data_IF_141423217305
#
_entry.id   IF_141423217305
#
_cell.length_a   1.000
_cell.length_b   1.000
_cell.length_c   1.000
_cell.angle_alpha   90.00
_cell.angle_beta   90.00
_cell.angle_gamma   90.00
#
_symmetry.space_group_name_H-M   'P 1'
#
loop_
_entity.id
_entity.type
_entity.pdbx_description
1 polymer ?
#
# COMPACT_ATOMS: atom_id res chain seq x y z
N UNK A 1 -1.39 2.45 -23.02
CA UNK A 1 -1.09 1.68 -21.07
C UNK A 1 0.48 2.11 -21.47
N UNK A 2 1.20 2.54 -20.38
CA UNK A 2 2.38 3.07 -20.04
C UNK A 2 3.16 1.71 -19.96
N UNK A 3 4.18 1.03 -20.04
CA UNK A 3 5.05 0.42 -19.68
C UNK A 3 5.48 -0.21 -18.11
N UNK A 4 5.75 -0.45 -17.62
CA UNK A 4 5.88 -1.01 -16.00
C UNK A 4 7.09 -0.13 -15.73
N UNK A 5 8.46 0.06 -16.56
CA UNK A 5 9.54 0.82 -16.61
C UNK A 5 8.93 2.64 -16.46
N UNK A 6 8.10 2.93 -17.16
CA UNK A 6 7.65 4.62 -17.32
C UNK A 6 6.65 4.64 -15.99
N UNK A 7 5.35 3.73 -15.57
CA UNK A 7 4.69 3.93 -14.27
C UNK A 7 5.42 4.01 -12.99
N UNK A 8 6.47 3.12 -12.57
CA UNK A 8 7.51 3.35 -11.83
C UNK A 8 8.16 4.61 -12.01
N UNK A 9 9.12 4.98 -13.03
CA UNK A 9 9.68 6.43 -12.97
C UNK A 9 8.44 7.18 -12.51
N UNK A 10 7.47 7.60 -13.06
CA UNK A 10 6.22 8.43 -12.85
C UNK A 10 5.84 8.21 -11.84
N UNK A 11 5.70 6.99 -10.55
CA UNK A 11 5.33 7.66 -9.34
C UNK A 11 6.55 7.69 -8.62
N UNK A 12 8.35 7.71 -8.89
CA UNK A 12 9.47 7.97 -8.17
C UNK A 12 9.36 9.89 -8.12
N UNK A 13 8.66 10.03 -9.82
CA UNK A 13 8.92 11.43 -9.66
C UNK A 13 7.73 12.51 -8.85
N UNK A 14 6.69 11.63 -8.63
CA UNK A 14 5.32 11.87 -7.92
C UNK A 14 6.30 12.17 -6.28
N UNK A 15 6.70 11.11 -6.01
CA UNK A 15 7.08 10.89 -4.44
C UNK A 15 8.41 11.68 -4.74
N UNK A 16 8.92 12.03 -5.49
CA UNK A 16 9.95 13.43 -4.88
C UNK A 16 9.41 14.66 -4.89
N UNK A 17 8.15 14.73 -5.97
CA UNK A 17 7.84 16.31 -5.60
C UNK A 17 7.02 15.72 -4.25
N UNK A 18 6.25 14.79 -3.65
CA UNK A 18 5.90 15.17 -1.97
C UNK A 18 6.80 15.11 -1.34
N UNK A 19 7.66 14.79 -1.23
CA UNK A 19 9.00 14.70 -0.16
C UNK A 19 9.81 16.27 -0.22
N UNK A 20 9.18 17.13 -1.30
CA UNK A 20 10.17 18.07 -1.32
C UNK A 20 9.23 19.43 -1.10
N UNK A 21 8.11 19.04 -0.75
CA UNK A 21 6.52 19.52 -0.43
C UNK A 21 6.10 20.32 -1.61
N UNK A 22 6.42 19.89 -2.80
CA UNK A 22 5.94 20.49 -4.23
C UNK A 22 4.83 19.63 -4.72
N UNK A 23 3.32 20.04 -4.69
CA UNK A 23 2.46 18.90 -4.92
C UNK A 23 1.95 19.50 -6.35
N UNK A 24 1.46 18.63 -7.57
CA UNK A 24 0.45 19.06 -8.51
C UNK A 24 -0.78 19.26 -8.20
N UNK A 25 -1.06 18.99 -7.11
CA UNK A 25 -2.36 19.93 -6.11
C UNK A 25 -3.33 19.92 -7.14
N UNK A 26 -4.60 20.73 -7.78
CA UNK A 26 -6.00 21.07 -7.86
C UNK A 26 -6.59 19.92 -9.41
N UNK A 27 -5.66 20.15 -10.27
CA UNK A 27 -6.07 19.44 -11.48
C UNK A 27 -6.24 18.40 -11.36
N UNK A 28 -5.11 17.50 -10.41
CA UNK A 28 -5.38 16.37 -10.39
C UNK A 28 -6.92 15.31 -9.78
N UNK A 29 -7.11 16.56 -8.81
CA UNK A 29 -8.81 16.08 -8.35
C UNK A 29 -9.65 17.26 -8.48
N UNK A 30 -9.57 17.94 -9.88
CA UNK A 30 -11.03 19.01 -9.87
C UNK A 30 -11.80 18.84 -10.57
N UNK A 31 -13.16 19.00 -10.67
CA UNK A 31 -14.51 18.30 -11.59
C UNK A 31 -14.78 18.16 -13.24
N UNK A 32 -13.15 19.17 -13.68
CA UNK A 32 -12.74 18.45 -15.12
C UNK A 32 -12.37 16.65 -15.09
N UNK A 33 -11.58 16.57 -14.34
CA UNK A 33 -10.90 15.26 -14.42
C UNK A 33 -12.01 14.32 -13.70
N UNK A 34 -13.05 14.89 -12.58
CA UNK A 34 -14.14 13.75 -12.22
C UNK A 34 -15.00 13.45 -13.68
N UNK A 35 -15.05 14.29 -14.37
CA UNK A 35 -15.88 13.91 -15.44
C UNK A 35 -15.72 13.15 -16.65
N UNK A 36 -13.77 13.36 -16.98
CA UNK A 36 -13.34 12.73 -17.66
C UNK A 36 -13.66 11.12 -17.08
N UNK A 37 -13.63 10.81 -15.92
CA UNK A 37 -13.69 9.61 -15.68
C UNK A 37 -15.03 9.06 -15.07
N UNK A 38 -15.62 9.57 -15.26
CA UNK A 38 -17.18 9.18 -15.32
C UNK A 38 -17.67 7.60 -15.96
N UNK A 39 -16.65 8.20 -17.12
CA UNK A 39 -17.31 6.91 -18.16
C UNK A 39 -16.13 5.39 -17.97
N UNK A 40 -15.23 5.75 -17.11
CA UNK A 40 -14.14 4.25 -16.25
C UNK A 40 -12.59 4.99 -15.82
N UNK A 41 -12.22 4.08 -15.51
CA UNK A 41 -10.56 4.13 -15.07
C UNK A 41 -9.14 3.94 -15.75
N UNK A 42 -8.17 4.24 -15.89
CA UNK A 42 -7.47 3.81 -17.02
C UNK A 42 -6.33 3.60 -15.83
N UNK A 43 -5.79 3.14 -14.78
CA UNK A 43 -4.91 3.00 -13.61
C UNK A 43 -3.30 2.54 -14.42
N UNK A 44 -2.51 3.67 -14.12
CA UNK A 44 -0.97 3.10 -14.60
C UNK A 44 -0.47 2.13 -14.00
N UNK A 45 -0.76 2.07 -12.75
CA UNK A 45 -0.03 1.32 -11.68
C UNK A 45 -1.03 0.42 -10.65
N UNK A 46 -0.97 -0.90 -9.79
CA UNK A 46 -1.73 -0.91 -9.05
C UNK A 46 -0.80 -0.92 -7.71
N UNK A 47 -1.32 -0.73 -6.14
CA UNK A 47 -0.75 -0.08 -4.72
C UNK A 47 -1.40 -1.37 -4.05
N UNK A 48 -0.60 -1.98 -3.38
CA UNK A 48 -1.29 -2.93 -2.72
C UNK A 48 -0.40 -2.09 -1.12
N UNK A 49 -0.95 -1.50 -0.18
CA UNK A 49 -0.79 -0.61 0.57
C UNK A 49 -1.27 -0.56 1.64
N UNK A 50 -1.01 -0.21 3.45
CA UNK A 50 -1.50 -0.13 4.16
C UNK A 50 -2.65 0.78 4.15
N UNK A 51 -3.77 0.24 5.29
CA UNK A 51 -5.13 1.54 5.55
C UNK A 51 -4.55 2.76 6.44
N UNK A 52 -3.17 2.79 7.40
CA UNK A 52 -2.96 3.56 7.60
C UNK A 52 -2.94 4.92 6.74
N UNK A 53 -4.01 5.93 7.71
CA UNK A 53 -4.40 7.05 7.54
C UNK A 53 -3.21 8.46 6.94
N UNK A 54 -1.69 7.94 7.32
CA UNK A 54 -0.22 8.77 7.23
C UNK A 54 0.07 8.55 5.71
N UNK A 55 0.06 7.48 4.67
CA UNK A 55 0.00 6.63 4.33
C UNK A 55 -0.75 6.97 2.78
N UNK A 56 -1.65 7.67 2.54
CA UNK A 56 -3.04 7.13 1.10
C UNK A 56 -1.82 7.45 -0.15
N UNK A 57 -1.71 6.40 -1.07
CA UNK A 57 -0.91 6.55 -2.11
C UNK A 57 -0.92 7.28 -3.07
N UNK A 58 -2.07 8.11 -3.55
CA UNK A 58 -2.37 8.86 -4.08
C UNK A 58 -1.69 10.30 -3.86
N UNK A 59 -1.51 10.56 -2.50
CA UNK A 59 -0.84 11.87 -2.02
C UNK A 59 0.70 11.35 -1.73
N UNK A 60 1.26 9.87 -1.38
CA UNK A 60 2.33 10.03 -1.27
C UNK A 60 3.18 10.18 -2.97
N UNK A 61 2.62 9.18 -3.55
CA UNK A 61 2.76 9.33 -5.19
C UNK A 61 2.76 10.84 -5.81
N UNK A 62 1.76 11.66 -5.11
CA UNK A 62 1.90 12.72 -5.89
C UNK A 62 0.96 12.63 -7.11
N UNK A 63 -0.04 11.65 -6.92
CA UNK A 63 -1.19 11.21 -8.13
C UNK A 63 -2.66 11.37 -8.02
N UNK A 64 -3.42 11.47 -9.45
CA UNK A 64 -4.54 12.06 -9.09
C UNK A 64 -5.83 11.03 -9.28
N UNK A 65 -6.92 11.62 -9.69
CA UNK A 65 -8.06 10.24 -9.27
C UNK A 65 -7.88 9.61 -11.69
N UNK A 66 -7.88 8.47 -11.10
CA UNK A 66 -8.28 6.83 -11.65
C UNK A 66 -6.73 6.76 -12.55
N UNK A 67 -5.76 7.27 -11.46
CA UNK A 67 -4.08 7.44 -11.86
C UNK A 67 -3.83 6.00 -11.32
N UNK A 68 -4.14 5.50 -10.12
CA UNK A 68 -3.80 4.32 -9.35
C UNK A 68 -5.29 3.47 -9.21
N UNK A 69 -4.63 2.27 -9.02
CA UNK A 69 -5.93 0.89 -8.52
C UNK A 69 -4.84 0.88 -7.37
N UNK A 70 -5.84 0.94 -6.34
CA UNK A 70 -5.25 1.20 -4.41
C UNK A 70 -6.01 0.36 -3.88
N UNK A 71 -5.53 -0.90 -3.38
CA UNK A 71 -5.82 -2.03 -2.64
C UNK A 71 -4.92 -1.73 -0.98
N UNK A 72 -5.79 -1.35 -0.24
CA UNK A 72 -5.77 -1.30 1.51
C UNK A 72 -5.91 -1.63 2.11
N UNK A 73 -5.60 -2.48 2.91
CA UNK A 73 -5.36 -3.41 3.91
C UNK A 73 -4.75 -2.71 5.21
N UNK A 74 -4.87 -3.17 7.42
CA UNK A 74 -4.24 -3.06 7.51
C UNK A 74 -2.90 -4.21 7.51
N UNK A 75 -1.66 -3.49 7.76
CA UNK A 75 -0.54 -4.31 7.40
C UNK A 75 -0.02 -4.56 6.22
N UNK A 76 -0.50 -3.99 5.19
CA UNK A 76 -0.69 -4.54 3.77
C UNK A 76 -0.17 -5.83 3.22
N UNK A 77 -1.20 -6.72 4.24
CA UNK A 77 -1.04 -8.36 4.15
C UNK A 77 -1.70 -8.53 2.76
N UNK A 78 -1.32 -10.01 2.43
CA UNK A 78 -1.96 -10.43 1.41
C UNK A 78 -2.46 -11.58 2.20
N UNK A 79 -4.17 -11.41 1.19
CA UNK A 79 -4.91 -12.57 1.50
C UNK A 79 -5.39 -12.96 0.03
N UNK A 80 -6.64 -13.93 -0.07
CA UNK A 80 -6.99 -13.75 -1.12
C UNK A 80 -8.19 -13.07 -2.44
N UNK A 81 -8.51 -12.27 -1.57
CA UNK A 81 -9.46 -10.50 -2.02
C UNK A 81 -8.34 -9.98 -2.48
N UNK A 82 -7.37 -9.65 -1.59
CA UNK A 82 -5.82 -8.46 -1.94
C UNK A 82 -5.33 -9.02 -3.69
N UNK A 83 -5.48 -10.67 -3.57
CA UNK A 83 -4.71 -11.37 -4.87
C UNK A 83 -5.97 -10.68 -6.00
N UNK A 84 -7.22 -11.05 -5.43
CA UNK A 84 -7.53 -11.33 -6.63
C UNK A 84 -8.54 -9.76 -7.22
N UNK A 85 -7.65 -8.87 -6.11
CA UNK A 85 -7.88 -7.53 -6.46
C UNK A 85 -7.33 -7.11 -7.31
N UNK A 86 -5.61 -7.47 -7.29
CA UNK A 86 -4.80 -7.30 -8.19
C UNK A 86 -4.39 -8.18 -9.34
N UNK A 87 -5.16 -9.17 -9.43
CA UNK A 87 -5.50 -9.68 -10.76
C UNK A 87 -6.43 -8.92 -11.93
N UNK A 88 -7.74 -8.73 -11.40
CA UNK A 88 -8.93 -8.14 -11.53
C UNK A 88 -8.24 -6.72 -12.55
N UNK A 89 -7.26 -6.10 -11.47
CA UNK A 89 -6.72 -4.57 -12.18
C UNK A 89 -6.06 -4.88 -13.12
N UNK A 90 -4.91 -6.38 -13.25
CA UNK A 90 -3.85 -6.50 -14.15
C UNK A 90 -4.73 -6.83 -15.47
N UNK A 91 -6.46 -7.83 -15.54
CA UNK A 91 -6.66 -8.62 -16.06
C UNK A 91 -7.29 -7.66 -17.08
N UNK A 92 -8.49 -6.45 -16.58
CA UNK A 92 -9.53 -5.48 -16.87
C UNK A 92 -8.90 -4.34 -17.29
N UNK A 93 -7.90 -3.55 -16.90
CA UNK A 93 -6.99 -2.42 -17.15
C UNK A 93 -6.02 -2.36 -18.22
N UNK A 94 -4.96 -3.78 -17.98
CA UNK A 94 -4.15 -4.16 -18.88
C UNK A 94 -2.97 -3.56 -17.65
N UNK A 95 -2.78 -3.21 -16.22
CA UNK A 95 -2.08 -2.69 -15.69
C UNK A 95 -0.88 -3.44 -15.17
N UNK A 96 0.65 -2.92 -15.76
CA UNK A 96 1.30 -3.96 -15.96
C UNK A 96 2.25 -3.50 -14.61
N UNK A 97 2.35 -2.90 -14.08
CA UNK A 97 3.49 -2.50 -12.11
C UNK A 97 2.14 -2.85 -11.15
N UNK A 98 3.16 -3.64 -10.31
CA UNK A 98 2.43 -3.86 -8.93
C UNK A 98 3.66 -3.35 -7.67
N UNK A 99 2.99 -2.49 -6.72
CA UNK A 99 3.59 -1.83 -5.58
C UNK A 99 2.98 -2.37 -4.51
N UNK A 100 3.86 -3.37 -3.86
CA UNK A 100 3.93 -3.09 -2.40
C UNK A 100 4.53 -2.33 -1.72
N UNK A 101 3.55 -1.67 -1.26
CA UNK A 101 4.21 -0.36 0.20
C UNK A 101 3.56 -0.20 1.17
N UNK A 102 5.05 -0.54 1.80
CA UNK A 102 5.19 -0.90 3.35
C UNK A 102 5.53 0.53 3.90
N UNK A 103 5.87 0.89 5.57
CA UNK A 103 5.51 2.38 6.00
C UNK A 103 6.04 1.96 7.32
N UNK A 104 6.89 2.83 8.05
CA UNK A 104 7.63 2.97 9.19
C UNK A 104 6.54 2.75 10.19
N UNK A 105 6.43 2.51 11.42
CA UNK A 105 5.77 2.46 12.62
C UNK A 105 4.17 1.74 12.63
N UNK A 106 4.43 0.94 11.44
CA UNK A 106 2.99 0.16 11.18
C UNK A 106 2.45 -0.57 12.54
N UNK A 107 0.95 -0.03 12.78
CA UNK A 107 0.53 0.13 13.60
C UNK A 107 0.18 -1.88 13.78
N UNK A 108 -0.06 -2.50 12.41
CA UNK A 108 0.02 -3.78 12.53
C UNK A 108 0.91 -4.44 12.79
N UNK A 109 1.88 -4.46 12.53
CA UNK A 109 3.13 -4.86 12.62
C UNK A 109 3.90 -4.81 14.17
N UNK A 110 3.62 -3.35 14.85
CA UNK A 110 3.77 -3.55 16.66
C UNK A 110 2.56 -4.16 16.96
N UNK A 111 1.57 -4.14 16.89
CA UNK A 111 0.29 -5.38 17.26
C UNK A 111 1.12 -6.95 17.40
N UNK A 112 1.29 -7.45 16.27
CA UNK A 112 1.84 -8.29 15.97
C UNK A 112 3.33 -8.84 16.72
N UNK A 113 3.77 -8.09 16.75
CA UNK A 113 5.13 -7.84 17.87
C UNK A 113 4.52 -7.72 18.93
N UNK A 114 3.93 -7.15 19.61
CA UNK A 114 3.34 -7.63 20.92
C UNK A 114 2.31 -8.83 21.41
N UNK A 115 1.79 -9.48 20.37
CA UNK A 115 0.99 -10.32 20.61
C UNK A 115 2.45 -11.59 20.50
N UNK A 116 3.37 -11.68 20.21
CA UNK A 116 4.63 -13.04 20.12
C UNK A 116 4.90 -12.58 21.17
N UNK A 117 5.15 -11.33 22.01
CA UNK A 117 5.87 -11.55 23.34
C UNK A 117 4.82 -11.80 24.30
N UNK A 118 3.72 -11.47 24.30
CA UNK A 118 2.58 -11.32 25.27
C UNK A 118 0.90 -11.79 24.53
N UNK A 119 1.27 -12.90 24.15
CA UNK A 119 -0.11 -13.74 23.69
C UNK A 119 -1.24 -13.13 24.44
N UNK A 120 -2.48 -12.99 24.20
CA UNK A 120 -4.05 -12.45 24.41
C UNK A 120 -4.63 -13.79 23.95
N UNK A 121 -5.57 -14.04 25.35
CA UNK A 121 -6.78 -15.33 24.89
C UNK A 121 -8.05 -14.45 24.37
N UNK A 122 -8.20 -13.00 23.97
CA UNK A 122 -9.05 -12.39 23.92
C UNK A 122 -9.74 -11.93 22.76
N UNK A 123 -8.25 -11.68 21.81
CA UNK A 123 -7.74 -11.16 20.62
C UNK A 123 -9.18 -11.66 19.54
N UNK A 124 -9.87 -10.90 18.73
CA UNK A 124 -10.87 -11.14 17.87
C UNK A 124 -10.65 -12.19 16.42
N UNK A 125 -11.15 -13.03 16.09
CA UNK A 125 -10.72 -14.11 15.37
C UNK A 125 -10.08 -13.05 13.90
N UNK A 126 -10.81 -12.21 13.82
CA UNK A 126 -10.68 -11.06 12.32
C UNK A 126 -9.37 -10.23 12.85
N UNK A 127 -9.16 -9.84 13.62
CA UNK A 127 -7.64 -9.45 14.23
C UNK A 127 -6.47 -10.28 13.93
N UNK A 128 -7.00 -11.56 14.55
CA UNK A 128 -6.30 -12.46 14.53
C UNK A 128 -5.71 -13.25 12.91
N UNK A 129 -6.55 -12.98 12.48
CA UNK A 129 -5.70 -13.10 10.46
C UNK A 129 -5.33 -12.22 10.21
N UNK A 130 -5.01 -11.05 10.77
CA UNK A 130 -4.40 -9.90 9.90
C UNK A 130 -2.75 -10.38 10.68
N UNK A 131 -2.87 -10.39 12.24
CA UNK A 131 -1.86 -11.15 12.92
C UNK A 131 -0.71 -12.18 12.52
N UNK A 132 -1.62 -13.26 12.10
CA UNK A 132 -1.02 -14.54 11.26
C UNK A 132 -0.57 -14.36 10.18
N UNK A 133 -1.02 -13.19 9.10
CA UNK A 133 -0.46 -13.09 8.02
C UNK A 133 1.05 -11.82 8.02
N UNK A 134 1.08 -11.37 9.03
CA UNK A 134 2.23 -10.05 9.59
C UNK A 134 3.14 -11.48 10.11
N UNK A 135 3.07 -11.88 10.83
CA UNK A 135 3.84 -13.08 11.63
C UNK A 135 4.67 -13.55 11.28
N UNK A 136 4.84 -14.36 9.91
CA UNK A 136 6.15 -15.25 9.35
C UNK A 136 7.41 -13.75 9.03
N UNK A 137 6.72 -12.74 8.64
CA UNK A 137 8.08 -11.89 8.40
C UNK A 137 8.50 -11.44 9.82
N UNK A 138 7.73 -10.85 11.02
CA UNK A 138 8.23 -10.39 11.81
C UNK A 138 8.93 -11.80 12.94
N UNK A 139 8.58 -12.87 12.41
CA UNK A 139 9.04 -14.05 13.29
C UNK A 139 10.49 -14.82 12.59
N UNK A 140 11.00 -13.96 11.22
CA UNK A 140 11.98 -14.37 10.15
C UNK A 140 12.88 -12.92 10.77
N UNK A 141 12.51 -11.49 11.20
CA UNK A 141 13.22 -10.65 11.70
C UNK A 141 14.01 -10.82 12.87
N UNK A 142 12.98 -11.56 13.72
CA UNK A 142 13.36 -11.57 15.25
C UNK A 142 14.30 -12.52 15.65
N UNK A 143 14.54 -14.14 14.26
CA UNK A 143 15.37 -15.19 14.41
C UNK A 143 17.01 -14.52 13.61
N UNK A 144 16.87 -12.74 13.46
CA UNK A 144 17.82 -12.26 13.12
C UNK A 144 18.83 -11.84 14.11
N UNK A 145 20.36 -10.70 14.06
CA UNK A 145 20.34 -10.08 14.71
C UNK A 145 19.81 -8.66 14.83
N UNK A 146 18.81 -7.92 13.28
CA UNK A 146 17.96 -7.30 13.53
C UNK A 146 17.15 -7.33 14.23
N UNK A 147 16.52 -7.86 15.32
CA UNK A 147 15.76 -8.19 16.80
C UNK A 147 16.67 -6.93 17.92
N UNK A 148 17.29 -6.64 17.37
CA UNK A 148 17.98 -5.71 18.40
C UNK A 148 18.14 -4.40 17.85
N UNK A 149 17.61 -4.12 16.50
CA UNK A 149 17.69 -2.79 16.15
C UNK A 149 16.04 -2.26 15.97
N UNK A 150 16.19 -1.37 16.77
CA UNK A 150 14.61 -0.59 16.83
C UNK A 150 13.71 0.20 15.32
N UNK A 151 14.81 0.39 14.36
CA UNK A 151 14.45 0.84 14.08
C UNK A 151 14.56 -0.30 12.45
N UNK A 152 14.04 -1.14 12.42
CA UNK A 152 14.44 -2.75 11.52
C UNK A 152 13.11 -3.66 11.82
N UNK A 153 12.17 -2.66 13.32
CA UNK A 153 11.17 -3.03 13.44
C UNK A 153 9.76 -2.49 13.25
#
# INVERSE_FOLDING_TARGET
>A
MISAREALERLREGNGRFVSGVRSSDILTSQARRNELAAGQEPFAIILGCSDSRVPAEIVFDQGLGDLFVIRVAGNIVASSQVGSVEFAAARFGTQLVVVLGHSQCGAVLATLEELQRPTDNQSRNLRSIVDRVRPSVEALLATELRHDPDAL
#
